data_IF_166380783784
#
_entry.id   IF_166380783784
#
_cell.length_a   1.000
_cell.length_b   1.000
_cell.length_c   1.000
_cell.angle_alpha   90.00
_cell.angle_beta   90.00
_cell.angle_gamma   90.00
#
_symmetry.space_group_name_H-M   'P 1'
#
loop_
_entity.id
_entity.type
_entity.pdbx_description
1 polymer ?
#
# COMPACT_ATOMS: atom_id res chain seq x y z
N UNK A 1 -11.95 13.06 25.87
CA UNK A 1 -10.83 13.85 26.22
C UNK A 1 -9.52 13.43 25.22
N UNK A 2 -8.93 12.65 25.64
CA UNK A 2 -7.85 11.94 24.63
C UNK A 2 -8.50 12.01 22.90
N UNK A 3 -8.95 11.33 22.68
CA UNK A 3 -9.65 11.43 21.36
C UNK A 3 -9.89 12.59 20.31
N UNK A 4 -10.04 13.76 21.38
CA UNK A 4 -10.03 15.02 20.35
C UNK A 4 -8.51 15.95 20.40
N UNK A 5 -7.51 15.37 21.03
CA UNK A 5 -6.32 15.56 20.65
C UNK A 5 -5.66 15.49 19.79
N UNK A 6 -6.23 13.58 19.64
CA UNK A 6 -5.60 13.21 18.26
C UNK A 6 -5.99 13.27 16.90
N UNK A 7 -7.01 13.92 16.73
CA UNK A 7 -7.90 14.04 16.02
C UNK A 7 -6.99 15.81 15.29
N UNK A 8 -6.72 16.77 16.74
CA UNK A 8 -5.90 17.57 16.23
C UNK A 8 -4.26 17.87 15.88
N UNK A 9 -4.03 16.77 16.36
CA UNK A 9 -2.30 15.91 16.02
C UNK A 9 -2.51 15.60 14.51
N UNK A 10 -3.50 15.01 14.10
CA UNK A 10 -3.56 14.39 13.12
C UNK A 10 -3.68 15.29 11.57
N UNK A 11 -4.67 16.78 12.42
CA UNK A 11 -4.70 17.89 11.65
C UNK A 11 -3.66 18.75 11.09
N UNK A 12 -3.10 18.57 12.46
CA UNK A 12 -1.79 20.12 12.00
C UNK A 12 -0.76 18.75 11.49
N UNK A 13 -0.36 17.17 10.83
CA UNK A 13 -0.06 16.49 10.52
C UNK A 13 -0.50 17.11 8.62
N UNK A 14 -1.63 16.80 8.90
CA UNK A 14 -1.97 16.45 7.17
C UNK A 14 -2.02 18.15 6.87
N UNK A 15 -1.77 19.10 7.58
CA UNK A 15 -1.86 20.51 7.34
C UNK A 15 -0.75 21.10 6.78
N UNK A 16 0.14 20.43 7.45
CA UNK A 16 1.67 20.62 6.91
C UNK A 16 1.49 19.55 5.73
N UNK A 17 1.30 18.51 5.16
CA UNK A 17 1.59 17.72 4.42
C UNK A 17 0.98 18.47 3.57
N UNK A 18 -0.25 18.75 3.28
CA UNK A 18 -0.97 19.69 2.21
C UNK A 18 -0.30 20.51 1.40
N UNK A 19 -0.39 21.74 2.60
CA UNK A 19 0.79 22.90 2.11
C UNK A 19 2.19 23.23 1.97
N UNK A 20 2.68 22.31 2.24
CA UNK A 20 4.04 22.08 2.32
C UNK A 20 4.63 23.16 3.79
N UNK A 21 6.01 24.08 3.79
CA UNK A 21 5.81 25.06 4.51
C UNK A 21 5.20 25.97 4.58
N UNK A 22 4.85 25.91 5.44
CA UNK A 22 3.98 27.40 5.90
C UNK A 22 4.23 27.53 7.70
N UNK A 23 4.27 29.17 7.89
CA UNK A 23 4.20 29.95 8.89
C UNK A 23 2.98 29.18 10.36
N UNK A 24 3.31 29.46 11.80
CA UNK A 24 2.87 29.58 12.35
C UNK A 24 1.27 30.60 12.26
N UNK A 25 1.47 31.67 11.91
CA UNK A 25 0.15 32.53 11.83
C UNK A 25 -1.07 32.06 10.91
N UNK A 26 -0.84 31.00 9.69
CA UNK A 26 -1.03 30.87 8.60
C UNK A 26 -1.46 29.33 9.10
N UNK A 27 -0.95 28.55 10.08
CA UNK A 27 -1.44 27.17 10.79
C UNK A 27 -2.93 27.65 11.43
N UNK A 28 -2.30 28.94 12.36
CA UNK A 28 -3.62 29.33 13.10
C UNK A 28 -4.81 30.18 12.55
N UNK A 29 -4.74 30.41 11.62
CA UNK A 29 -5.54 30.71 10.55
C UNK A 29 -6.30 29.94 10.08
N UNK A 30 -6.13 28.07 9.11
CA UNK A 30 -6.56 27.30 9.06
C UNK A 30 -7.04 26.57 10.19
N UNK A 31 -6.94 26.80 11.26
CA UNK A 31 -6.80 25.99 12.56
C UNK A 31 -8.61 26.58 13.15
N UNK A 32 -8.62 27.91 13.35
CA UNK A 32 -9.49 29.07 13.24
C UNK A 32 -10.78 28.64 12.20
N UNK A 33 -10.48 28.08 10.92
CA UNK A 33 -11.78 27.56 10.16
C UNK A 33 -11.86 26.10 9.74
N UNK A 34 -11.21 25.26 10.45
CA UNK A 34 -11.25 24.16 10.98
C UNK A 34 -12.47 23.36 11.36
N UNK A 35 -13.26 22.33 11.15
CA UNK A 35 -14.39 21.96 12.35
C UNK A 35 -14.02 21.29 13.33
N UNK A 36 -12.81 21.11 13.98
CA UNK A 36 -12.00 20.94 14.95
C UNK A 36 -12.05 22.03 15.90
N UNK A 37 -11.75 23.19 15.80
CA UNK A 37 -11.97 24.58 16.61
C UNK A 37 -12.66 24.58 17.31
N UNK A 38 -12.06 24.62 18.57
CA UNK A 38 -12.98 24.36 19.79
C UNK A 38 -13.28 26.32 20.45
N UNK A 39 -13.00 27.01 19.70
CA UNK A 39 -13.17 28.57 19.68
C UNK A 39 -12.22 28.95 20.52
N UNK A 40 -11.06 27.99 20.38
CA UNK A 40 -10.10 28.61 21.20
C UNK A 40 -8.76 28.80 19.99
N UNK A 41 -7.84 29.95 20.05
CA UNK A 41 -6.73 29.71 18.94
C UNK A 41 -5.45 29.16 19.59
N UNK A 42 -4.95 28.52 18.33
CA UNK A 42 -4.08 27.64 18.78
C UNK A 42 -2.60 28.19 19.60
N UNK A 43 -2.42 28.16 20.69
CA UNK A 43 -1.79 29.02 21.87
C UNK A 43 0.12 28.13 21.22
N UNK A 44 1.22 28.98 20.96
CA UNK A 44 2.35 28.84 21.11
C UNK A 44 3.03 27.44 21.26
N UNK A 45 2.78 27.05 23.28
CA UNK A 45 3.21 25.94 23.48
C UNK A 45 2.24 24.79 23.23
N UNK A 46 0.46 24.89 23.18
CA UNK A 46 0.06 23.94 22.64
C UNK A 46 0.43 23.63 20.93
N UNK A 47 0.93 24.41 20.46
CA UNK A 47 1.42 23.73 18.91
C UNK A 47 2.55 23.66 18.94
N UNK A 48 3.44 23.62 20.08
CA UNK A 48 4.76 22.87 20.01
C UNK A 48 4.36 21.43 20.68
N UNK A 49 3.51 21.54 22.18
CA UNK A 49 3.39 19.91 22.75
C UNK A 49 2.11 19.04 21.56
N UNK A 50 1.56 19.86 20.26
CA UNK A 50 0.99 19.13 19.74
C UNK A 50 2.22 18.91 18.16
N UNK A 51 3.15 19.54 17.95
CA UNK A 51 4.04 19.58 17.27
C UNK A 51 5.21 17.70 17.79
N UNK A 52 5.41 17.90 19.03
CA UNK A 52 6.00 17.02 20.00
C UNK A 52 5.66 15.58 19.85
N UNK A 53 4.18 15.52 20.39
CA UNK A 53 3.32 14.84 19.49
C UNK A 53 3.22 14.20 18.78
N UNK A 54 3.21 14.88 17.47
CA UNK A 54 2.79 14.21 16.14
C UNK A 54 4.23 13.40 15.33
N UNK A 55 5.15 13.71 16.46
CA UNK A 55 6.38 13.42 16.34
C UNK A 55 6.81 11.93 16.98
N UNK A 56 5.96 12.00 17.96
CA UNK A 56 6.10 10.88 19.11
C UNK A 56 5.07 9.44 18.25
N UNK A 57 3.88 10.05 17.92
CA UNK A 57 2.86 8.97 17.79
C UNK A 57 2.88 8.62 16.42
N UNK A 58 3.33 9.66 15.47
CA UNK A 58 3.28 9.17 13.87
C UNK A 58 5.05 8.99 13.05
N UNK A 59 5.64 9.44 13.80
CA UNK A 59 7.28 9.42 13.55
C UNK A 59 7.01 10.47 12.79
N UNK A 60 6.66 11.45 12.84
CA UNK A 60 6.61 13.11 11.71
C UNK A 60 7.79 13.83 12.67
N UNK A 61 8.83 14.34 12.11
CA UNK A 61 9.63 15.28 12.14
C UNK A 61 9.25 16.68 11.85
N UNK A 62 8.66 17.19 12.46
CA UNK A 62 7.90 18.76 11.94
C UNK A 62 9.03 19.73 12.40
N UNK A 63 10.18 20.14 11.17
CA UNK A 63 11.01 20.66 11.45
C UNK A 63 10.77 22.44 10.97
N UNK A 64 11.12 23.72 12.06
CA UNK A 64 11.15 25.03 11.61
C UNK A 64 12.32 25.54 11.01
N UNK A 65 12.28 25.82 9.65
CA UNK A 65 13.32 27.02 9.42
C UNK A 65 13.50 28.14 9.64
N UNK A 66 14.31 28.31 10.71
CA UNK A 66 14.67 29.67 11.55
C UNK A 66 15.11 30.77 10.86
N UNK A 67 15.11 30.78 9.22
CA UNK A 67 15.50 31.73 8.51
C UNK A 67 13.98 32.78 7.99
N UNK A 68 12.74 31.47 7.91
CA UNK A 68 11.54 32.18 7.23
C UNK A 68 10.71 31.76 8.27
N UNK A 69 10.56 31.16 9.41
CA UNK A 69 9.55 30.68 10.48
C UNK A 69 8.69 30.08 10.04
N UNK A 70 8.83 29.28 8.90
CA UNK A 70 8.16 28.24 8.13
C UNK A 70 8.20 26.97 8.92
N UNK A 71 6.80 26.14 9.03
CA UNK A 71 7.13 24.62 9.58
C UNK A 71 6.66 23.83 8.41
N UNK A 72 7.34 22.54 8.56
CA UNK A 72 7.53 21.58 7.16
C UNK A 72 7.69 20.34 7.79
N UNK A 73 6.96 19.29 6.81
CA UNK A 73 7.56 17.80 7.58
C UNK A 73 8.93 17.61 7.30
N UNK A 74 9.86 17.14 7.96
CA UNK A 74 11.29 16.34 7.26
C UNK A 74 11.13 15.63 6.91
N UNK A 75 11.47 15.62 5.21
CA UNK A 75 11.91 14.14 4.53
C UNK A 75 13.07 13.59 5.39
N UNK A 76 11.77 12.03 6.34
CA UNK A 76 12.55 10.77 6.32
C UNK A 76 13.72 10.43 5.47
N UNK A 77 14.54 9.80 5.66
CA UNK A 77 15.46 9.38 4.15
C UNK A 77 14.48 8.03 4.07
N UNK A 78 13.48 7.17 4.69
CA UNK A 78 13.31 6.40 4.77
C UNK A 78 12.07 6.06 4.28
N UNK A 79 11.93 5.33 3.00
CA UNK A 79 10.39 5.98 1.81
C UNK A 79 9.13 4.75 2.08
N UNK A 80 9.71 3.92 3.01
CA UNK A 80 8.48 2.83 3.49
C UNK A 80 8.08 3.60 4.87
N UNK A 81 8.43 4.32 5.83
CA UNK A 81 8.11 4.99 6.68
C UNK A 81 6.90 6.03 5.66
N UNK A 82 7.33 7.22 4.93
CA UNK A 82 7.20 7.56 4.89
C UNK A 82 5.56 7.62 3.65
N UNK A 83 5.59 6.55 3.77
CA UNK A 83 4.65 6.17 2.67
C UNK A 83 3.33 5.26 3.86
N UNK A 84 3.56 5.15 4.20
CA UNK A 84 2.42 4.78 5.59
C UNK A 84 2.49 5.84 6.65
N UNK A 85 2.80 6.96 6.73
CA UNK A 85 2.34 7.77 7.26
C UNK A 85 1.56 9.06 6.27
N UNK A 86 2.04 9.02 5.21
CA UNK A 86 1.30 9.63 4.21
C UNK A 86 -0.44 9.25 4.02
N UNK A 87 -0.22 7.45 4.04
CA UNK A 87 -1.88 6.78 4.10
C UNK A 87 -2.71 7.32 4.49
N UNK A 88 -1.53 7.34 6.17
CA UNK A 88 -2.45 7.40 7.76
C UNK A 88 -2.71 8.96 8.05
N UNK A 89 -2.35 9.76 7.46
CA UNK A 89 -2.99 11.28 7.45
C UNK A 89 -3.96 11.41 5.86
N UNK A 90 -3.77 10.64 5.22
CA UNK A 90 -4.99 11.11 3.78
C UNK A 90 -6.07 10.09 4.68
N UNK A 91 -6.06 8.43 5.05
CA UNK A 91 -6.97 7.96 5.17
C UNK A 91 -7.70 8.50 6.66
N UNK A 92 -7.12 9.13 7.40
CA UNK A 92 -8.00 10.43 8.34
C UNK A 92 -8.46 11.56 7.97
N UNK A 93 -7.81 11.79 6.74
CA UNK A 93 -8.32 13.18 6.01
C UNK A 93 -9.64 13.07 5.52
N UNK A 94 -10.00 11.78 4.72
CA UNK A 94 -10.83 11.55 3.97
C UNK A 94 -12.09 10.99 5.40
N UNK A 95 -11.35 10.19 6.19
CA UNK A 95 -12.43 9.94 7.12
C UNK A 95 -13.40 11.23 7.88
N UNK A 96 -12.62 11.90 8.26
CA UNK A 96 -12.66 12.97 9.17
C UNK A 96 -13.96 13.81 7.94
N UNK A 97 -13.36 13.64 6.51
CA UNK A 97 -14.43 14.69 5.13
C UNK A 97 -15.75 13.93 5.20
N UNK A 98 -16.26 12.59 5.37
CA UNK A 98 -16.97 11.97 5.15
C UNK A 98 -17.61 11.74 6.64
N UNK A 99 -17.20 12.05 7.81
CA UNK A 99 -18.02 12.45 8.86
C UNK A 99 -18.46 13.74 8.99
N UNK A 100 -18.06 14.35 8.51
CA UNK A 100 -18.81 16.43 8.85
C UNK A 100 -19.67 15.76 7.51
N UNK A 101 -19.48 15.28 5.78
CA UNK A 101 -20.44 14.99 4.99
C UNK A 101 -21.39 14.02 5.58
N UNK A 102 -22.02 13.69 6.79
CA UNK A 102 -22.96 12.97 7.18
C UNK A 102 -24.34 12.88 6.14
N UNK A 103 -24.40 13.75 5.91
CA UNK A 103 -25.82 14.07 4.75
C UNK A 103 -25.89 13.60 3.56
N UNK A 104 -24.51 13.47 3.12
CA UNK A 104 -23.71 12.71 2.13
C UNK A 104 -23.69 11.32 1.74
N UNK A 105 -24.07 10.54 3.15
CA UNK A 105 -23.52 8.98 3.42
C UNK A 105 -24.26 8.03 2.03
N UNK A 106 -25.42 8.63 1.26
CA UNK A 106 -26.24 7.83 0.31
C UNK A 106 -25.24 8.15 -1.17
N UNK A 107 -24.52 9.13 -1.24
CA UNK A 107 -23.67 9.68 -2.49
C UNK A 107 -22.07 9.02 -2.30
N UNK A 108 -21.93 8.47 -1.33
CA UNK A 108 -19.92 7.83 -0.88
C UNK A 108 -20.76 6.65 -0.70
N UNK A 109 -19.61 5.64 -1.70
CA UNK A 109 -19.78 4.32 -1.99
C UNK A 109 -18.00 3.89 -1.42
N UNK A 110 -17.75 3.18 -0.49
CA UNK A 110 -16.66 2.69 -0.08
C UNK A 110 -16.69 1.12 -0.13
N UNK A 111 -15.52 0.90 -1.06
CA UNK A 111 -15.45 -1.03 -1.22
C UNK A 111 -14.76 -1.31 0.53
N UNK A 112 -15.57 -2.27 0.72
CA UNK A 112 -15.55 -2.70 2.11
C UNK A 112 -13.52 -4.07 1.84
N UNK A 113 -12.90 -3.66 2.78
CA UNK A 113 -11.27 -4.16 2.97
C UNK A 113 -11.33 -5.26 3.63
N UNK A 114 -11.88 -6.57 3.19
CA UNK A 114 -11.91 -7.61 3.90
C UNK A 114 -11.03 -8.06 5.49
N UNK A 115 -11.20 -8.28 6.54
CA UNK A 115 -10.56 -9.17 7.41
C UNK A 115 -9.21 -7.96 8.02
N UNK A 116 -9.31 -6.91 7.46
CA UNK A 116 -8.40 -6.14 8.47
C UNK A 116 -8.88 -5.90 9.66
N UNK A 117 -9.93 -5.45 10.12
CA UNK A 117 -10.54 -5.01 11.18
C UNK A 117 -10.10 -6.54 12.54
N UNK A 118 -10.10 -7.44 12.19
CA UNK A 118 -9.92 -8.64 13.10
C UNK A 118 -8.63 -9.34 13.48
N UNK A 119 -7.88 -9.67 12.32
CA UNK A 119 -6.57 -10.16 12.36
C UNK A 119 -5.12 -9.26 12.65
N UNK A 120 -5.35 -8.29 12.04
CA UNK A 120 -3.94 -7.46 11.16
C UNK A 120 -3.67 -7.20 13.15
N UNK A 121 -4.42 -6.10 13.62
CA UNK A 121 -3.78 -6.33 15.17
C UNK A 121 -3.54 -7.10 15.99
N UNK A 122 -3.44 -8.35 16.28
CA UNK A 122 -2.97 -9.54 16.36
C UNK A 122 -1.91 -10.15 15.86
N UNK A 123 -2.05 -10.13 14.43
CA UNK A 123 -0.39 -10.14 13.86
C UNK A 123 0.43 -9.26 14.07
N UNK A 124 0.42 -7.65 14.50
CA UNK A 124 1.08 -6.96 14.85
C UNK A 124 1.55 -6.97 15.72
N UNK A 125 0.68 -7.20 16.76
CA UNK A 125 1.27 -7.57 18.14
C UNK A 125 2.30 -8.51 18.32
N UNK A 126 2.13 -9.78 17.59
CA UNK A 126 3.18 -10.75 17.96
C UNK A 126 4.41 -10.50 16.52
N UNK A 127 4.07 -9.53 15.98
CA UNK A 127 5.41 -9.37 15.23
C UNK A 127 6.54 -7.97 16.43
N UNK A 128 5.80 -7.51 16.99
CA UNK A 128 6.28 -6.77 17.77
C UNK A 128 7.01 -7.24 19.18
N UNK A 129 6.53 -8.61 19.72
CA UNK A 129 6.67 -8.84 20.59
C UNK A 129 7.79 -10.62 19.86
N UNK A 130 8.09 -10.03 18.77
CA UNK A 130 8.82 -11.36 17.60
C UNK A 130 7.75 -13.07 18.47
N UNK A 131 6.62 -13.01 18.62
CA UNK A 131 5.71 -14.03 18.97
C UNK A 131 5.32 -14.83 17.58
N UNK A 132 5.44 -15.98 17.69
CA UNK A 132 4.90 -17.22 16.58
C UNK A 132 3.01 -17.15 16.76
N UNK A 133 2.58 -17.58 15.55
CA UNK A 133 1.28 -17.26 15.68
C UNK A 133 0.98 -18.97 15.29
N UNK A 134 -0.44 -19.23 15.39
CA UNK A 134 -0.83 -20.33 15.01
C UNK A 134 -1.85 -19.95 14.46
N UNK A 135 -2.57 -20.15 13.13
CA UNK A 135 -3.47 -19.52 12.23
C UNK A 135 -4.17 -20.82 11.27
N UNK A 136 -5.75 -20.58 11.44
CA UNK A 136 -6.33 -21.63 10.43
C UNK A 136 -6.74 -21.22 9.17
N UNK A 137 -6.23 -21.81 8.50
CA UNK A 137 -6.14 -21.13 6.99
C UNK A 137 -7.31 -21.94 5.84
N UNK A 138 -7.92 -21.39 5.41
CA UNK A 138 -8.88 -21.88 4.17
C UNK A 138 -8.09 -21.23 2.65
N UNK A 139 -7.87 -22.06 1.81
CA UNK A 139 -7.48 -21.70 0.62
C UNK A 139 -8.44 -21.59 -0.30
N UNK A 140 -8.58 -20.91 -1.80
CA UNK A 140 -9.99 -20.81 -2.49
C UNK A 140 -9.65 -21.71 -2.74
N UNK A 141 -9.06 -23.00 -3.02
CA UNK A 141 -9.21 -24.45 -3.76
C UNK A 141 -9.13 -25.28 -3.08
N UNK A 142 -9.34 -25.14 -1.39
CA UNK A 142 -9.18 -26.17 -0.54
C UNK A 142 -10.74 -26.19 0.55
N UNK A 143 -11.43 -27.45 0.14
CA UNK A 143 -12.55 -27.71 1.13
C UNK A 143 -12.53 -27.56 2.51
N UNK A 144 -11.05 -28.36 2.93
CA UNK A 144 -10.99 -28.01 4.60
C UNK A 144 -10.00 -27.13 5.22
N UNK A 145 -10.05 -26.06 6.54
CA UNK A 145 -9.53 -25.36 6.77
C UNK A 145 -8.23 -26.23 7.60
N UNK A 146 -7.14 -25.52 7.58
CA UNK A 146 -5.81 -26.39 8.45
C UNK A 146 -5.14 -25.13 9.18
N UNK A 147 -4.49 -25.97 10.70
CA UNK A 147 -3.61 -25.05 10.87
C UNK A 147 -2.38 -25.21 10.40
N UNK A 148 -1.49 -23.89 10.76
CA UNK A 148 -0.27 -23.14 9.82
C UNK A 148 0.31 -22.61 11.26
N UNK A 149 1.74 -23.14 11.71
CA UNK A 149 2.02 -22.49 12.54
C UNK A 149 3.51 -21.55 12.10
N UNK A 150 3.40 -20.40 11.75
CA UNK A 150 4.34 -19.26 11.16
C UNK A 150 4.90 -18.77 11.88
N UNK A 151 6.14 -17.86 11.37
CA UNK A 151 6.77 -16.60 12.20
C UNK A 151 6.41 -15.75 11.63
N UNK A 152 5.61 -14.60 11.88
CA UNK A 152 5.08 -13.54 11.22
C UNK A 152 6.34 -12.09 10.62
N UNK A 153 6.52 -12.61 9.21
CA UNK A 153 8.19 -11.23 9.36
C UNK A 153 7.58 -9.94 9.07
N UNK A 154 6.39 -9.77 8.30
CA UNK A 154 5.80 -8.85 7.58
C UNK A 154 4.19 -9.03 6.77
N UNK A 155 3.75 -7.26 6.42
CA UNK A 155 2.49 -7.48 6.41
C UNK A 155 2.19 -6.21 4.78
N UNK A 156 1.64 -6.47 3.91
CA UNK A 156 1.49 -5.48 2.53
C UNK A 156 0.03 -5.31 2.48
N UNK A 157 -0.23 -3.94 2.22
CA UNK A 157 -1.45 -4.14 1.45
C UNK A 157 -1.94 -4.03 0.28
N UNK A 158 -2.20 -5.29 -0.40
CA UNK A 158 -2.83 -4.60 -2.00
C UNK A 158 -3.66 -5.07 -2.56
N UNK A 159 -4.00 -4.54 -3.60
CA UNK A 159 -5.76 -4.75 -4.22
C UNK A 159 -6.78 -5.15 -3.41
N UNK A 160 -6.54 -3.87 -2.53
CA UNK A 160 -8.11 -4.23 -1.24
C UNK A 160 -7.66 -5.15 -0.18
N UNK A 161 -6.80 -6.13 -0.28
CA UNK A 161 -6.06 -7.33 1.01
C UNK A 161 -5.00 -7.28 1.36
N UNK A 162 -4.68 -7.54 2.45
CA UNK A 162 -3.64 -7.25 3.12
C UNK A 162 -3.07 -8.93 3.23
N UNK A 163 -1.86 -8.88 3.14
CA UNK A 163 -1.35 -10.21 3.04
C UNK A 163 0.00 -10.52 4.27
N UNK A 164 -0.12 -11.05 4.37
CA UNK A 164 1.21 -11.81 5.57
C UNK A 164 2.11 -12.42 5.06
N UNK A 165 3.34 -12.21 5.19
CA UNK A 165 4.94 -13.12 4.35
C UNK A 165 5.02 -13.46 6.24
N UNK A 166 5.49 -14.59 5.74
CA UNK A 166 5.76 -15.56 7.17
C UNK A 166 6.55 -16.86 6.83
N UNK A 167 7.27 -16.94 7.53
CA UNK A 167 7.95 -19.11 6.92
C UNK A 167 7.45 -19.43 8.34
N UNK A 168 7.86 -20.90 8.14
CA UNK A 168 7.19 -21.45 8.88
C UNK A 168 8.73 -22.03 9.54
N UNK A 169 8.54 -22.46 11.09
CA UNK A 169 9.63 -23.21 12.16
C UNK A 169 10.32 -24.37 11.46
N UNK A 170 9.48 -25.27 10.67
CA UNK A 170 10.39 -26.07 10.34
C UNK A 170 10.63 -26.32 8.77
N UNK A 171 10.38 -24.77 8.30
CA UNK A 171 10.97 -24.63 6.99
C UNK A 171 11.15 -22.46 6.67
N UNK A 172 12.38 -22.33 6.86
CA UNK A 172 12.49 -21.15 6.36
C UNK A 172 12.08 -20.12 5.33
N UNK A 173 11.51 -21.10 4.47
CA UNK A 173 11.10 -19.99 2.99
C UNK A 173 10.14 -19.72 3.61
N UNK A 174 10.03 -18.12 2.95
CA UNK A 174 9.15 -17.43 3.22
C UNK A 174 7.96 -16.90 2.60
N UNK A 175 6.63 -17.89 2.57
CA UNK A 175 5.25 -17.57 2.31
C UNK A 175 4.61 -16.94 2.58
N UNK A 176 3.40 -16.18 1.82
CA UNK A 176 2.41 -15.50 1.49
C UNK A 176 1.25 -15.83 1.70
N UNK A 177 0.23 -15.60 2.82
CA UNK A 177 -0.69 -15.72 3.50
C UNK A 177 -1.94 -14.82 3.21
N UNK A 178 -3.17 -14.55 2.50
CA UNK A 178 -3.70 -13.37 2.48
C UNK A 178 -4.70 -13.79 3.83
N UNK A 179 -5.17 -12.37 4.37
CA UNK A 179 -5.66 -12.70 5.64
C UNK A 179 -7.33 -12.48 5.99
N UNK A 180 -7.58 -12.53 4.51
CA UNK A 180 -9.40 -12.45 4.27
C UNK A 180 -9.25 -13.89 4.03
N UNK A 181 -8.56 -14.77 3.79
CA UNK A 181 -8.69 -16.40 4.26
C UNK A 181 -7.94 -17.18 5.47
N UNK A 182 -8.12 -16.29 6.76
CA UNK A 182 -7.97 -16.92 8.04
C UNK A 182 -8.73 -17.03 8.52
N UNK A 183 -9.32 -17.90 9.20
CA UNK A 183 -10.69 -18.39 9.84
C UNK A 183 -10.53 -17.19 11.29
N UNK A 184 -8.80 -18.31 11.47
CA UNK A 184 -8.89 -17.64 13.12
C UNK A 184 -6.95 -17.34 13.39
N UNK A 185 -6.79 -16.93 14.26
CA UNK A 185 -5.60 -16.42 14.47
C UNK A 185 -5.16 -16.74 16.00
N UNK A 186 -3.95 -17.44 16.27
CA UNK A 186 -3.45 -17.42 18.07
C UNK A 186 -2.48 -17.63 18.24
N UNK A 187 -1.72 -15.98 18.90
CA UNK A 187 -0.50 -15.82 19.37
C UNK A 187 -0.12 -16.61 19.54
N UNK A 188 1.39 -17.48 20.12
CA UNK A 188 1.59 -18.43 21.31
C UNK A 188 2.85 -17.57 22.12
N UNK A 189 3.09 -18.18 23.11
CA UNK A 189 4.09 -17.65 23.56
C UNK A 189 5.48 -17.95 23.17
N UNK A 190 5.74 -18.67 22.34
CA UNK A 190 6.63 -19.07 21.69
C UNK A 190 7.32 -18.02 20.97
N UNK A 191 8.99 -17.16 20.90
CA UNK A 191 9.39 -16.78 20.35
C UNK A 191 10.14 -16.87 19.16
N UNK A 192 10.57 -15.91 17.64
CA UNK A 192 11.59 -16.38 17.58
C UNK A 192 12.36 -15.10 16.76
N UNK A 193 13.67 -15.11 16.31
CA UNK A 193 14.20 -14.26 16.01
C UNK A 193 14.31 -13.86 14.42
N UNK A 194 13.53 -13.12 14.04
CA UNK A 194 13.24 -12.69 12.82
C UNK A 194 14.88 -12.40 11.98
N UNK A 195 15.26 -12.73 10.49
CA UNK A 195 15.98 -12.25 9.81
C UNK A 195 16.85 -10.92 10.32
N UNK A 196 18.11 -10.85 10.42
CA UNK A 196 18.98 -9.77 10.98
C UNK A 196 19.20 -8.51 9.66
N UNK A 197 18.64 -9.32 8.37
CA UNK A 197 18.39 -8.63 7.03
C UNK A 197 17.05 -8.63 6.67
N UNK A 198 15.82 -8.51 7.81
CA UNK A 198 14.91 -8.56 7.23
C UNK A 198 14.28 -7.45 6.02
N UNK A 199 14.61 -7.05 5.01
CA UNK A 199 14.31 -5.64 3.78
C UNK A 199 13.18 -6.31 2.77
N UNK A 200 11.77 -6.01 3.41
CA UNK A 200 10.37 -6.37 3.03
C UNK A 200 10.45 -5.46 1.42
N UNK A 201 11.02 -4.33 1.60
CA UNK A 201 11.14 -3.08 0.04
C UNK A 201 11.90 -4.17 -1.00
N UNK A 202 13.36 -4.36 -0.33
CA UNK A 202 14.31 -5.01 -1.57
C UNK A 202 13.73 -6.62 -1.60
N UNK A 203 12.98 -7.35 -0.78
CA UNK A 203 12.21 -9.15 -1.56
C UNK A 203 11.22 -8.62 -2.00
N UNK A 204 10.66 -7.38 -2.21
CA UNK A 204 9.67 -7.10 -3.28
C UNK A 204 10.05 -6.35 -4.33
N UNK A 205 10.93 -6.02 -3.99
CA UNK A 205 11.12 -5.26 -5.38
C UNK A 205 11.24 -5.21 -7.01
N UNK A 206 11.25 -6.77 -7.27
CA UNK A 206 11.52 -7.52 -8.52
C UNK A 206 9.65 -8.14 -8.78
N UNK A 207 8.99 -8.18 -7.77
CA UNK A 207 7.97 -8.75 -7.82
C UNK A 207 6.68 -8.01 -8.35
N UNK A 208 6.35 -7.80 -9.64
CA UNK A 208 5.28 -7.50 -9.63
C UNK A 208 3.84 -7.56 -9.11
N UNK A 209 3.53 -8.63 -8.12
CA UNK A 209 2.72 -9.28 -7.73
C UNK A 209 2.63 -8.91 -6.23
N UNK A 210 2.05 -9.58 -5.60
CA UNK A 210 2.42 -10.21 -3.61
C UNK A 210 2.98 -11.74 -3.58
N UNK A 211 2.90 -12.04 -4.88
CA UNK A 211 4.01 -13.76 -4.43
C UNK A 211 5.33 -13.25 -5.44
N UNK A 212 5.95 -14.34 -4.67
CA UNK A 212 6.97 -14.02 -5.16
C UNK A 212 7.64 -15.52 -5.24
N UNK A 213 8.21 -16.00 -6.50
CA UNK A 213 8.56 -17.07 -7.05
C UNK A 213 9.98 -17.21 -7.21
N UNK A 214 10.36 -18.67 -6.83
CA UNK A 214 11.48 -18.98 -7.28
C UNK A 214 12.39 -19.40 -8.15
N UNK A 215 11.63 -19.87 -9.01
CA UNK A 215 11.79 -20.55 -10.62
C UNK A 215 11.46 -18.89 -11.67
N UNK A 216 11.14 -17.88 -11.36
CA UNK A 216 10.49 -16.69 -11.97
C UNK A 216 11.08 -15.63 -11.50
N UNK A 217 12.49 -15.23 -11.94
CA UNK A 217 13.52 -14.17 -11.79
C UNK A 217 13.10 -12.75 -12.87
N UNK A 218 13.37 -11.56 -11.83
CA UNK A 218 12.89 -10.36 -12.02
C UNK A 218 13.77 -10.19 -13.98
N UNK A 219 12.91 -9.52 -14.98
CA UNK A 219 13.71 -9.12 -15.92
C UNK A 219 13.38 -8.09 -16.27
N UNK A 220 13.99 -7.29 -17.78
CA UNK A 220 13.43 -6.09 -17.71
C UNK A 220 12.89 -6.68 -19.25
N UNK A 221 11.06 -5.68 -18.72
CA UNK A 221 10.29 -6.23 -20.20
C UNK A 221 10.25 -4.68 -20.91
N UNK A 222 9.63 -4.66 -21.57
CA UNK A 222 9.57 -3.45 -22.98
C UNK A 222 8.31 -3.37 -23.41
N UNK A 223 7.54 -2.37 -23.27
CA UNK A 223 6.15 -2.51 -23.82
C UNK A 223 5.80 -1.40 -24.18
N UNK A 224 4.87 -1.42 -25.68
CA UNK A 224 4.91 -0.78 -26.14
C UNK A 224 2.78 -0.36 -25.37
N UNK A 225 2.68 0.76 -25.92
CA UNK A 225 1.16 1.06 -25.14
C UNK A 225 0.85 2.52 -25.98
N UNK A 226 -0.16 2.63 -26.46
CA UNK A 226 -1.10 3.55 -27.50
C UNK A 226 -1.78 3.68 -27.13
N UNK A 227 -2.80 5.05 -27.55
CA UNK A 227 -3.58 5.69 -27.10
C UNK A 227 -4.20 6.01 -25.59
N UNK A 228 -5.18 5.90 -25.34
CA UNK A 228 -5.25 6.57 -23.79
C UNK A 228 -4.86 5.87 -22.52
N UNK A 229 -3.87 4.56 -22.79
CA UNK A 229 -3.07 3.78 -21.97
C UNK A 229 -1.95 4.67 -21.69
N UNK A 230 -1.30 5.32 -22.62
CA UNK A 230 -0.26 5.93 -22.22
C UNK A 230 -0.42 7.25 -21.19
N UNK A 231 -1.30 7.72 -21.05
CA UNK A 231 -1.59 8.91 -20.00
C UNK A 231 -2.16 7.88 -18.72
N UNK A 232 -2.68 6.98 -18.91
CA UNK A 232 -2.71 6.30 -17.61
C UNK A 232 -1.77 6.00 -16.51
N UNK A 233 -0.47 5.05 -17.40
CA UNK A 233 0.50 4.94 -16.75
C UNK A 233 1.35 6.12 -16.71
N UNK A 234 1.09 6.74 -17.10
CA UNK A 234 1.83 8.06 -16.49
C UNK A 234 1.54 8.98 -15.45
N UNK A 235 -0.21 8.49 -15.32
CA UNK A 235 -0.69 9.41 -14.37
C UNK A 235 -0.41 8.13 -12.73
N UNK A 236 -0.97 7.10 -13.08
CA UNK A 236 -0.64 6.10 -12.17
C UNK A 236 0.44 4.98 -12.47
N UNK A 237 1.46 4.70 -12.05
CA UNK A 237 2.61 3.74 -12.41
C UNK A 237 2.18 2.41 -12.01
N UNK A 238 1.95 1.16 -12.44
CA UNK A 238 1.75 0.13 -12.02
C UNK A 238 2.74 -0.53 -11.79
N UNK A 239 4.09 -0.02 -11.75
CA UNK A 239 5.31 -0.73 -10.77
C UNK A 239 6.07 0.17 -10.42
N UNK A 240 7.28 0.43 -8.98
CA UNK A 240 7.90 1.46 -9.07
C UNK A 240 9.18 1.56 -10.33
N UNK A 241 9.60 0.21 -10.67
CA UNK A 241 10.19 0.35 -11.66
C UNK A 241 9.80 0.66 -13.02
N UNK A 242 8.76 0.72 -13.22
CA UNK A 242 8.21 1.68 -14.60
C UNK A 242 8.92 2.69 -14.74
N UNK A 243 9.27 3.10 -16.29
CA UNK A 243 10.60 4.26 -16.61
C UNK A 243 9.54 4.64 -18.22
N UNK A 244 9.26 5.43 -18.27
CA UNK A 244 9.11 5.69 -20.15
C UNK A 244 10.55 5.80 -20.33
N UNK A 245 10.89 5.05 -21.36
CA UNK A 245 12.32 4.94 -22.22
C UNK A 245 11.61 5.95 -23.44
N UNK A 246 11.21 5.87 -24.31
CA UNK A 246 10.33 6.14 -25.48
C UNK A 246 9.36 6.88 -25.71
N UNK A 247 9.14 8.06 -26.17
CA UNK A 247 7.50 8.73 -26.16
C UNK A 247 7.22 9.25 -27.83
N UNK A 248 6.70 8.89 -28.30
CA UNK A 248 5.99 8.78 -29.76
C UNK A 248 4.85 9.87 -29.92
N UNK A 249 4.24 10.07 -30.58
CA UNK A 249 3.01 11.06 -31.06
C UNK A 249 1.87 10.26 -30.59
N UNK A 250 1.96 9.08 -31.23
CA UNK A 250 0.48 7.82 -30.85
C UNK A 250 0.86 6.87 -30.02
N UNK A 251 2.22 6.62 -29.30
CA UNK A 251 2.38 5.44 -28.13
C UNK A 251 3.72 5.86 -27.68
N UNK A 252 4.23 5.25 -26.35
CA UNK A 252 5.00 5.38 -25.66
C UNK A 252 5.85 3.97 -25.34
N UNK A 253 6.98 3.83 -25.32
CA UNK A 253 7.66 2.45 -24.86
C UNK A 253 7.80 3.10 -23.72
N UNK A 254 7.44 1.46 -22.31
CA UNK A 254 7.54 1.76 -21.11
C UNK A 254 8.24 0.45 -20.93
N UNK A 255 9.27 0.49 -20.17
CA UNK A 255 10.45 -0.27 -19.27
C UNK A 255 9.71 -0.77 -17.85
N UNK A 256 9.88 -2.10 -17.72
CA UNK A 256 9.43 -2.71 -16.51
C UNK A 256 11.19 -3.58 -15.97
N UNK A 257 11.05 -3.54 -14.93
CA UNK A 257 11.91 -4.79 -14.16
C UNK A 257 11.42 -5.37 -13.25
N UNK A 258 10.49 -6.47 -13.74
CA UNK A 258 9.76 -7.34 -12.85
C UNK A 258 10.09 -8.69 -13.62
N UNK A 259 9.57 -9.54 -12.35
CA UNK A 259 9.05 -10.76 -12.43
C UNK A 259 8.13 -11.29 -13.48
N UNK A 260 8.01 -11.80 -14.25
CA UNK A 260 6.73 -12.22 -15.43
C UNK A 260 5.92 -13.33 -14.98
N UNK A 261 5.22 -12.94 -13.51
CA UNK A 261 3.94 -13.44 -12.57
C UNK A 261 2.82 -13.43 -13.50
N UNK A 262 1.87 -14.41 -13.12
CA UNK A 262 0.62 -14.59 -13.56
C UNK A 262 -0.45 -13.14 -13.28
N UNK A 263 0.53 -12.13 -12.19
CA UNK A 263 -0.46 -10.80 -11.71
C UNK A 263 0.51 -10.20 -12.44
N UNK A 264 1.78 -9.95 -13.39
CA UNK A 264 1.70 -9.24 -14.39
C UNK A 264 0.88 -9.22 -15.12
N UNK A 265 0.82 -10.69 -15.92
CA UNK A 265 0.42 -10.85 -17.15
C UNK A 265 -1.44 -9.71 -17.21
N UNK A 266 -2.06 -10.12 -15.92
CA UNK A 266 -3.07 -9.94 -15.34
C UNK A 266 -3.21 -8.13 -15.63
N UNK A 267 -1.91 -7.86 -14.97
CA UNK A 267 -2.66 -6.51 -14.53
C UNK A 267 -2.27 -5.64 -15.95
N UNK A 268 -1.75 -6.40 -17.33
CA UNK A 268 -1.61 -6.18 -19.04
C UNK A 268 -2.48 -6.22 -19.19
N UNK A 269 -3.38 -6.97 -19.28
CA UNK A 269 -4.97 -7.29 -19.74
C UNK A 269 -5.77 -6.57 -19.45
N UNK A 270 -5.58 -5.81 -17.93
CA UNK A 270 -6.28 -4.89 -17.71
C UNK A 270 -6.06 -3.39 -17.99
N UNK A 271 -4.76 -3.35 -19.12
CA UNK A 271 -4.69 -1.85 -19.07
C UNK A 271 -5.84 -1.43 -20.55
N UNK A 272 -6.21 -0.35 -20.49
CA UNK A 272 -7.37 0.09 -21.43
C UNK A 272 -6.80 0.70 -22.56
N UNK A 273 -5.98 0.06 -23.16
CA UNK A 273 -4.80 0.66 -24.14
C UNK A 273 -4.32 -0.53 -25.06
N UNK A 274 -4.28 -0.16 -26.52
CA UNK A 274 -3.27 -1.02 -27.67
C UNK A 274 -1.65 -1.40 -26.70
N UNK A 275 -1.50 -2.62 -25.99
CA UNK A 275 -0.57 -2.92 -25.02
C UNK A 275 0.04 -4.25 -25.75
N UNK A 276 1.81 -3.99 -26.06
CA UNK A 276 2.25 -5.04 -26.79
C UNK A 276 3.42 -5.18 -26.08
N UNK A 277 3.66 -6.65 -25.54
CA UNK A 277 5.27 -6.79 -25.17
C UNK A 277 6.12 -6.65 -26.14
N UNK A 278 7.27 -5.90 -26.28
CA UNK A 278 7.81 -6.06 -27.56
C UNK A 278 9.62 -7.01 -26.74
N UNK A 279 9.87 -7.39 -25.71
CA UNK A 279 10.93 -7.91 -25.33
C UNK A 279 10.65 -8.39 -23.79
N UNK A 280 11.38 -9.11 -23.09
CA UNK A 280 11.80 -10.30 -23.54
C UNK A 280 10.63 -11.04 -24.26
N UNK A 281 11.24 -12.51 -25.46
CA UNK A 281 10.77 -12.89 -26.28
C UNK A 281 9.80 -13.97 -25.74
N UNK A 282 9.98 -14.56 -24.59
CA UNK A 282 9.27 -15.32 -24.04
C UNK A 282 8.36 -15.30 -23.19
N UNK A 283 8.23 -13.49 -22.49
CA UNK A 283 7.19 -12.76 -21.99
C UNK A 283 5.98 -12.63 -23.15
N UNK A 284 7.04 -11.98 -24.12
CA UNK A 284 5.76 -12.39 -25.72
C UNK A 284 4.93 -12.79 -25.92
N UNK A 285 5.52 -14.06 -26.14
CA UNK A 285 4.77 -15.97 -26.37
C UNK A 285 3.95 -16.13 -24.88
N UNK A 286 4.47 -16.17 -23.93
CA UNK A 286 3.40 -16.39 -22.75
C UNK A 286 2.07 -15.52 -23.02
N UNK A 287 2.36 -14.18 -23.53
CA UNK A 287 1.36 -13.44 -23.39
C UNK A 287 0.44 -13.89 -24.42
N UNK A 288 1.20 -14.12 -25.60
CA UNK A 288 0.13 -14.83 -26.85
C UNK A 288 -0.42 -16.11 -26.52
N UNK A 289 0.07 -16.99 -25.54
CA UNK A 289 -0.54 -18.11 -25.33
C UNK A 289 -1.85 -17.71 -24.58
N UNK A 290 -1.92 -16.86 -23.72
CA UNK A 290 -2.75 -16.45 -22.96
C UNK A 290 -4.00 -15.63 -23.67
N UNK A 291 -3.41 -14.75 -24.93
CA UNK A 291 -4.54 -14.14 -25.56
C UNK A 291 -4.99 -15.31 -26.32
N UNK A 292 -4.61 -15.91 -26.74
CA UNK A 292 -4.76 -17.30 -28.08
C UNK A 292 -5.67 -18.04 -27.23
N UNK A 293 -5.43 -18.93 -25.80
CA UNK A 293 -6.37 -19.43 -24.99
C UNK A 293 -8.00 -18.54 -24.46
N UNK A 294 -8.12 -17.17 -24.71
CA UNK A 294 -9.25 -16.23 -24.17
C UNK A 294 -9.65 -16.25 -25.88
N UNK A 295 -9.27 -16.08 -26.89
CA UNK A 295 -9.91 -15.79 -28.14
C UNK A 295 -10.51 -17.62 -28.62
N UNK A 296 -9.95 -18.54 -28.46
CA UNK A 296 -10.34 -20.35 -28.37
C UNK A 296 -11.51 -19.92 -27.94
N UNK A 297 -11.79 -19.48 -26.38
CA UNK A 297 -12.96 -19.61 -25.28
C UNK A 297 -14.45 -18.97 -26.62
N UNK A 298 -14.42 -17.72 -26.88
CA UNK A 298 -15.02 -16.80 -27.44
C UNK A 298 -15.14 -17.52 -28.83
N UNK A 299 -14.65 -18.23 -29.70
CA UNK A 299 -14.83 -18.33 -30.81
C UNK A 299 -15.93 -20.30 -30.80
N UNK A 300 -15.95 -20.71 -29.55
CA UNK A 300 -16.99 -21.50 -29.61
C UNK A 300 -18.20 -21.13 -29.71
N UNK A 301 -19.66 -22.14 -30.59
CA UNK A 301 -20.36 -21.09 -30.72
C UNK A 301 -21.14 -21.25 -29.36
N UNK A 302 -21.77 -20.55 -28.74
CA UNK A 302 -22.80 -20.56 -27.62
C UNK A 302 -23.49 -21.73 -27.69
N UNK A 303 -23.99 -22.89 -27.14
CA UNK A 303 -24.96 -23.44 -26.93
C UNK A 303 -25.72 -22.89 -25.96
N UNK A 304 -26.96 -22.57 -26.81
CA UNK A 304 -28.25 -21.38 -26.17
C UNK A 304 -29.02 -22.74 -26.10
#
# INVERSE_FOLDING_TARGET
MASNLFKRYIWLADTLHRYGPITLAEIRARWQRSALYDGRPLARRTFHSHRDAVEELFDISIVCDERTNRYSIANSEDLNSHNITNWLLDSFAVGQSLREARTLHNRVLVEEVPSARGHLPELLDAMRENRQVVITYQPFTGDEAFDLRLRPLFVKLRDRRWYLYADKPDNAKIKLYALDRMVKIRVTEDRFTPPEELDPAGYLAGAFGVAVYDDIRPCTIRVRVAGDGVKYLRTLPLHASQQEVETHDEYAIFEFHVAPTPEFYQAMLNCHGNFEVLSPGNVREEMRRIIDGLHVLYCRPTNE
#
